data_IF_701619195561
#
_entry.id   IF_701619195561
#
_cell.length_a   1.000
_cell.length_b   1.000
_cell.length_c   1.000
_cell.angle_alpha   90.00
_cell.angle_beta   90.00
_cell.angle_gamma   90.00
#
_symmetry.space_group_name_H-M   'P 1'
#
loop_
_entity.id
_entity.type
_entity.pdbx_description
1 polymer ?
#
# COMPACT_ATOMS: atom_id res chain seq x y z
N UNK A 1 3.14 2.10 -9.76
CA UNK A 1 3.34 3.59 -9.83
C UNK A 1 2.18 4.42 -9.18
N UNK A 2 2.41 4.95 -8.57
CA UNK A 2 1.25 6.34 -8.01
C UNK A 2 1.81 7.43 -8.15
N UNK A 3 0.50 8.79 -8.14
CA UNK A 3 0.77 9.98 -8.44
C UNK A 3 2.26 10.77 -9.18
N UNK A 4 2.50 11.75 -8.34
CA UNK A 4 3.60 12.47 -9.16
C UNK A 4 4.78 11.72 -9.99
N UNK A 5 4.65 10.12 -9.71
CA UNK A 5 5.72 9.34 -9.53
C UNK A 5 4.77 8.44 -11.12
N UNK A 6 3.89 8.31 -11.35
CA UNK A 6 3.07 7.91 -12.44
C UNK A 6 3.56 8.45 -14.02
N UNK A 7 3.31 10.11 -14.20
CA UNK A 7 3.80 11.14 -15.31
C UNK A 7 5.65 10.81 -15.81
N UNK A 8 6.13 10.71 -14.56
CA UNK A 8 7.54 10.71 -14.52
C UNK A 8 8.24 9.07 -15.11
N UNK A 9 7.47 8.23 -14.97
CA UNK A 9 7.64 6.79 -15.33
C UNK A 9 6.60 6.82 -16.58
N UNK A 10 5.67 7.06 -16.60
CA UNK A 10 4.86 7.51 -17.81
C UNK A 10 3.96 6.19 -18.36
N UNK A 11 3.86 5.60 -16.95
CA UNK A 11 2.93 4.29 -16.90
C UNK A 11 2.54 3.84 -15.36
N UNK A 12 1.14 3.11 -15.48
CA UNK A 12 1.08 2.56 -13.97
C UNK A 12 1.69 1.60 -13.50
N UNK A 13 1.73 0.71 -14.11
CA UNK A 13 2.78 -0.81 -13.83
C UNK A 13 4.12 -0.47 -15.03
N UNK A 14 5.37 -1.24 -14.21
CA UNK A 14 6.06 -1.49 -14.95
C UNK A 14 6.75 -2.77 -14.26
N UNK A 15 7.11 -3.56 -15.19
CA UNK A 15 7.46 -5.14 -14.96
C UNK A 15 9.47 -4.38 -15.07
N UNK A 16 10.01 -5.23 -13.67
CA UNK A 16 11.09 -5.21 -13.66
C UNK A 16 11.64 -6.56 -13.26
N UNK A 17 13.15 -6.71 -14.12
CA UNK A 17 13.65 -8.08 -13.60
C UNK A 17 14.62 -7.55 -12.40
N UNK A 18 14.67 -8.22 -11.69
CA UNK A 18 15.83 -8.39 -10.17
C UNK A 18 16.16 -9.32 -9.98
N UNK A 19 17.81 -9.45 -10.05
CA UNK A 19 18.59 -10.38 -10.06
C UNK A 19 18.42 -11.16 -8.46
N UNK A 20 18.34 -12.18 -8.42
CA UNK A 20 18.18 -12.80 -6.96
C UNK A 20 19.07 -12.52 -5.98
N UNK A 21 18.50 -12.28 -4.73
CA UNK A 21 18.63 -11.53 -4.07
C UNK A 21 18.75 -9.76 -3.55
N UNK A 22 17.85 -9.35 -4.59
CA UNK A 22 17.58 -7.50 -4.92
C UNK A 22 17.08 -7.07 -3.68
N UNK A 23 17.40 -6.02 -3.28
CA UNK A 23 17.04 -5.72 -2.04
C UNK A 23 16.36 -4.29 -3.06
N UNK A 24 15.57 -3.47 -1.79
CA UNK A 24 14.79 -2.44 -2.17
C UNK A 24 15.66 -1.31 -2.70
N UNK A 25 16.73 -0.93 -1.91
CA UNK A 25 18.02 -0.14 -2.53
C UNK A 25 18.10 -0.11 -3.85
N UNK A 26 18.72 -1.58 -4.10
CA UNK A 26 18.95 -2.22 -5.76
C UNK A 26 18.26 -1.72 -6.76
N UNK A 27 16.86 -1.64 -6.23
CA UNK A 27 15.61 -1.27 -7.43
C UNK A 27 15.59 0.25 -7.23
N UNK A 28 15.35 0.84 -6.42
CA UNK A 28 15.30 2.40 -6.40
C UNK A 28 16.62 2.93 -6.91
N UNK A 29 17.87 2.81 -7.42
CA UNK A 29 19.25 2.76 -7.67
C UNK A 29 18.66 2.42 -8.78
N UNK A 30 18.24 1.34 -9.73
CA UNK A 30 17.98 1.41 -10.63
C UNK A 30 16.83 2.16 -11.65
N UNK A 31 15.38 2.26 -10.70
CA UNK A 31 14.81 3.18 -10.93
C UNK A 31 15.00 4.83 -11.30
N UNK A 32 15.47 5.01 -10.78
CA UNK A 32 16.37 6.66 -10.41
C UNK A 32 17.49 6.25 -11.24
N UNK A 33 18.34 5.73 -11.73
CA UNK A 33 18.85 5.07 -13.16
C UNK A 33 18.06 5.60 -14.17
N UNK A 34 16.77 5.33 -14.56
CA UNK A 34 16.80 4.72 -15.96
C UNK A 34 15.85 6.17 -16.09
N UNK A 35 15.16 6.50 -14.78
CA UNK A 35 14.01 8.07 -14.74
C UNK A 35 14.29 9.03 -13.65
N UNK A 36 15.52 9.98 -13.77
CA UNK A 36 16.39 10.49 -12.70
C UNK A 36 15.38 12.04 -12.37
N UNK A 37 14.67 12.21 -12.79
CA UNK A 37 13.53 12.61 -12.11
C UNK A 37 12.95 12.13 -10.77
N UNK A 38 12.80 10.68 -10.92
CA UNK A 38 12.01 9.95 -9.42
C UNK A 38 13.28 10.50 -8.32
N UNK A 39 14.27 10.90 -8.47
CA UNK A 39 15.48 10.96 -7.49
C UNK A 39 14.61 12.16 -6.35
N UNK A 40 14.12 13.47 -6.43
CA UNK A 40 13.65 13.90 -6.18
C UNK A 40 12.30 13.73 -5.46
N UNK A 41 11.29 12.72 -6.11
CA UNK A 41 10.32 12.63 -5.39
C UNK A 41 10.96 10.82 -4.44
N UNK A 42 11.73 10.41 -4.53
CA UNK A 42 12.38 9.13 -3.25
C UNK A 42 13.43 9.60 -2.51
N UNK A 43 14.11 10.75 -2.69
CA UNK A 43 14.89 11.15 -1.56
C UNK A 43 15.03 12.66 -1.23
N UNK A 44 15.44 13.25 0.30
CA UNK A 44 15.03 13.96 0.60
C UNK A 44 16.40 15.30 0.10
N UNK A 45 16.46 16.43 1.15
CA UNK A 45 17.52 17.28 0.50
C UNK A 45 19.39 16.79 0.96
N UNK A 46 19.12 15.75 2.05
CA UNK A 46 20.09 14.98 2.75
C UNK A 46 20.63 13.97 1.54
N UNK A 47 20.10 13.12 0.84
CA UNK A 47 20.40 12.09 0.33
C UNK A 47 19.47 10.68 0.75
N UNK A 48 18.71 10.78 1.62
CA UNK A 48 18.18 9.81 2.24
C UNK A 48 16.36 9.49 1.71
N UNK A 49 16.02 8.41 2.03
CA UNK A 49 14.74 8.45 1.68
C UNK A 49 13.99 9.16 2.27
N UNK A 50 12.88 10.21 1.37
CA UNK A 50 11.77 10.87 1.72
C UNK A 50 10.97 10.17 2.64
N UNK A 51 10.94 10.53 4.37
CA UNK A 51 9.74 10.16 4.89
C UNK A 51 8.38 9.80 4.86
N UNK A 52 7.96 10.53 3.52
CA UNK A 52 6.68 10.18 3.14
C UNK A 52 6.68 9.85 2.20
N UNK A 53 7.28 9.14 1.11
CA UNK A 53 7.29 8.12 0.32
C UNK A 53 7.33 6.42 0.72
N UNK A 54 5.51 5.56 0.57
CA UNK A 54 5.43 4.79 0.82
C UNK A 54 5.93 3.61 0.01
N UNK A 55 6.79 2.52 0.30
CA UNK A 55 7.16 1.73 -0.45
C UNK A 55 6.49 0.56 0.10
N UNK A 56 5.64 -0.44 -0.28
CA UNK A 56 4.71 -1.51 -0.16
C UNK A 56 5.08 -2.81 -0.82
N UNK A 57 5.61 -3.94 -0.15
CA UNK A 57 5.89 -5.63 -0.62
C UNK A 57 4.88 -6.16 0.23
N UNK A 58 4.22 -6.73 -1.26
CA UNK A 58 2.99 -7.87 -0.96
C UNK A 58 2.05 -7.48 0.12
N UNK A 59 2.01 -5.64 0.08
CA UNK A 59 1.10 -4.71 0.87
C UNK A 59 1.44 -4.46 2.37
N UNK A 60 2.79 -5.31 2.52
CA UNK A 60 3.19 -4.16 3.79
C UNK A 60 4.38 -3.53 3.61
N UNK A 61 4.22 -1.90 4.22
CA UNK A 61 5.55 -1.35 4.09
C UNK A 61 6.73 -1.62 4.66
N UNK A 62 7.72 -1.60 3.49
CA UNK A 62 9.73 -1.93 3.75
C UNK A 62 10.13 -1.30 5.57
N UNK A 63 9.25 -0.15 5.62
CA UNK A 63 9.67 0.48 7.14
C UNK A 63 9.48 -0.69 8.01
N UNK A 64 8.75 -1.43 7.83
CA UNK A 64 8.18 -2.17 9.09
C UNK A 64 8.83 -3.71 9.02
N UNK A 65 9.86 -3.60 8.20
CA UNK A 65 10.76 -5.01 7.52
C UNK A 65 12.35 -4.03 7.40
N UNK A 66 13.27 -4.63 6.93
CA UNK A 66 14.51 -3.85 6.59
C UNK A 66 14.50 -2.53 6.00
N UNK A 67 14.05 -1.76 5.98
CA UNK A 67 13.47 -0.72 5.13
C UNK A 67 14.23 -0.98 3.51
N UNK A 68 15.01 -0.16 3.24
CA UNK A 68 15.75 -0.32 1.85
C UNK A 68 16.61 -1.24 1.43
N UNK A 69 17.17 -2.24 3.19
CA UNK A 69 17.69 -3.20 2.85
C UNK A 69 16.85 -4.96 2.76
N UNK A 70 15.55 -4.59 2.53
CA UNK A 70 14.93 -5.73 2.44
C UNK A 70 14.65 -6.50 1.14
N UNK A 71 14.97 -7.62 1.19
CA UNK A 71 15.16 -8.38 0.14
C UNK A 71 13.64 -8.77 -0.93
N UNK A 72 13.92 -8.72 -1.87
CA UNK A 72 12.32 -8.32 -2.82
C UNK A 72 12.26 -10.30 -2.94
N UNK A 73 11.34 -11.02 -2.84
CA UNK A 73 10.85 -12.13 -3.08
C UNK A 73 10.91 -12.42 -4.69
N UNK A 74 10.77 -13.38 -5.06
CA UNK A 74 10.36 -13.75 -6.62
C UNK A 74 9.11 -13.15 -6.57
N UNK A 75 8.39 -13.25 -7.46
CA UNK A 75 6.57 -12.83 -7.91
C UNK A 75 6.06 -11.13 -7.22
N UNK A 76 7.28 -11.04 -6.44
CA UNK A 76 6.51 -9.85 -5.28
C UNK A 76 5.85 -9.34 -6.10
N UNK A 77 4.65 -8.70 -5.35
CA UNK A 77 3.88 -7.29 -5.87
C UNK A 77 4.65 -6.01 -4.98
N UNK A 78 5.27 -4.97 -5.88
CA UNK A 78 5.57 -3.33 -5.22
C UNK A 78 4.99 -2.49 -5.64
N UNK A 79 4.49 -2.00 -4.24
CA UNK A 79 3.60 -0.31 -4.84
C UNK A 79 4.22 0.76 -4.17
N UNK A 80 4.45 1.61 -5.12
CA UNK A 80 5.48 3.01 -4.30
C UNK A 80 4.56 3.88 -4.84
N UNK A 81 4.05 4.76 -3.70
CA UNK A 81 3.35 5.82 -3.42
C UNK A 81 4.69 7.36 -2.98
N UNK A 82 4.48 8.44 -3.59
CA UNK A 82 5.34 9.22 -3.11
C UNK A 82 4.90 10.29 -2.32
N UNK A 83 5.38 11.41 -1.42
CA UNK A 83 5.02 11.92 -0.32
C UNK A 83 3.55 12.43 -0.17
N UNK A 84 3.01 12.45 0.65
CA UNK A 84 1.43 12.96 0.85
C UNK A 84 1.89 14.29 0.98
N UNK A 85 1.43 15.68 0.16
CA UNK A 85 1.12 16.95 0.53
C UNK A 85 2.30 17.76 1.43
N UNK A 86 2.56 18.62 0.67
CA UNK A 86 3.53 19.70 0.97
C UNK A 86 4.49 20.21 0.40
N UNK A 87 4.94 21.41 -0.30
CA UNK A 87 3.30 22.13 -1.27
C UNK A 87 4.40 22.95 -2.14
N UNK A 88 3.33 24.41 -2.54
CA UNK A 88 3.73 25.04 -3.61
C UNK A 88 4.13 24.86 -5.09
N UNK A 89 3.20 24.70 -5.83
CA UNK A 89 3.11 25.57 -7.36
C UNK A 89 3.15 24.30 -8.61
N UNK A 90 2.14 23.65 -9.04
CA UNK A 90 1.24 24.00 -10.12
C UNK A 90 -0.07 23.75 -10.23
N UNK A 91 -0.95 24.28 -10.52
CA UNK A 91 -2.48 24.43 -11.02
C UNK A 91 -2.80 22.58 -11.26
N UNK A 92 -3.70 22.19 -10.27
CA UNK A 92 -4.78 21.27 -11.77
C UNK A 92 -6.14 21.70 -10.36
N UNK A 93 -7.58 22.36 -10.39
CA UNK A 93 -8.59 22.28 -9.96
C UNK A 93 -9.38 20.70 -10.49
N UNK A 94 -9.53 20.14 -9.57
CA UNK A 94 -10.17 18.82 -10.17
C UNK A 94 -11.20 18.23 -8.87
N UNK A 95 -12.37 18.65 -9.44
CA UNK A 95 -13.89 18.30 -8.58
C UNK A 95 -13.63 16.69 -8.28
N UNK A 96 -13.96 16.51 -6.79
CA UNK A 96 -14.35 15.31 -6.68
C UNK A 96 -14.18 13.74 -7.37
N UNK A 97 -13.37 12.89 -6.14
CA UNK A 97 -13.26 11.42 -5.80
C UNK A 97 -13.28 10.29 -6.85
N UNK A 98 -12.78 10.66 -8.23
CA UNK A 98 -12.93 10.20 -9.36
C UNK A 98 -11.53 9.19 -9.51
N UNK A 99 -10.26 9.85 -9.42
CA UNK A 99 -9.36 8.92 -9.35
C UNK A 99 -8.14 8.15 -8.44
N UNK A 100 -8.83 8.34 -7.80
CA UNK A 100 -8.68 7.13 -6.47
C UNK A 100 -8.12 5.87 -6.62
N UNK A 101 -7.34 5.01 -7.27
CA UNK A 101 -7.55 3.74 -7.50
C UNK A 101 -7.16 3.20 -5.89
N UNK A 102 -8.14 2.07 -6.05
CA UNK A 102 -8.77 1.05 -4.83
C UNK A 102 -7.46 0.92 -4.59
N UNK A 103 -7.03 0.92 -2.83
CA UNK A 103 -5.98 -0.19 -2.43
C UNK A 103 -6.79 -1.41 -2.20
N UNK A 104 -6.16 -2.73 -2.62
CA UNK A 104 -6.62 -4.14 -2.23
C UNK A 104 -5.63 -4.81 -1.92
N UNK A 105 -6.29 -5.32 -0.78
CA UNK A 105 -5.24 -6.16 -0.12
C UNK A 105 -6.27 -7.63 0.48
N UNK A 106 -5.75 -8.53 0.42
CA UNK A 106 -6.05 -9.86 0.83
C UNK A 106 -5.31 -10.11 2.42
N UNK A 107 -6.21 -10.26 3.48
CA UNK A 107 -5.67 -10.88 4.69
C UNK A 107 -6.23 -12.54 4.93
N UNK A 108 -4.94 -13.18 4.94
CA UNK A 108 -4.82 -14.65 4.72
C UNK A 108 -5.40 -14.84 5.99
N UNK A 109 -5.98 -16.08 6.62
CA UNK A 109 -5.99 -16.08 8.21
C UNK A 109 -6.97 -15.28 8.86
N UNK A 110 -7.40 -14.17 7.87
CA UNK A 110 -8.50 -13.46 8.78
C UNK A 110 -9.75 -13.57 8.52
N UNK A 111 -10.81 -13.98 9.20
CA UNK A 111 -12.00 -14.22 8.53
C UNK A 111 -13.01 -12.64 8.16
N UNK A 112 -14.02 -12.40 7.27
CA UNK A 112 -14.34 -11.80 7.42
C UNK A 112 -15.03 -10.80 8.70
N UNK A 113 -15.77 -11.60 9.77
CA UNK A 113 -16.22 -11.03 10.62
C UNK A 113 -15.51 -10.45 11.79
N UNK A 114 -14.21 -10.94 11.79
CA UNK A 114 -13.04 -9.97 12.43
C UNK A 114 -12.14 -8.86 11.95
N UNK A 115 -11.93 -8.73 10.79
CA UNK A 115 -11.80 -7.75 10.10
C UNK A 115 -12.98 -6.84 9.56
N UNK A 116 -14.08 -6.93 10.49
CA UNK A 116 -15.29 -5.80 10.35
C UNK A 116 -15.02 -5.33 12.20
N UNK A 117 -14.34 -6.54 12.74
CA UNK A 117 -14.05 -6.00 14.25
C UNK A 117 -13.45 -5.24 14.52
N UNK A 118 -12.21 -5.23 13.59
CA UNK A 118 -10.77 -4.34 13.90
C UNK A 118 -10.95 -3.11 12.72
N UNK A 119 -11.80 -2.96 11.64
CA UNK A 119 -12.65 -1.77 11.31
C UNK A 119 -13.08 -0.69 12.28
N UNK A 120 -14.65 -1.67 12.65
CA UNK A 120 -15.52 -1.27 14.27
C UNK A 120 -14.22 -0.75 14.82
N UNK A 121 -13.26 -0.90 15.45
CA UNK A 121 -12.72 -0.73 16.76
C UNK A 121 -11.43 0.77 16.33
N UNK A 122 -11.30 0.59 14.51
CA UNK A 122 -10.54 1.50 14.03
C UNK A 122 -11.61 3.24 13.97
N UNK A 123 -13.12 3.18 14.78
CA UNK A 123 -13.86 3.79 14.42
C UNK A 123 -14.53 4.02 13.10
N UNK A 124 -15.04 2.42 12.10
CA UNK A 124 -15.92 2.57 11.25
C UNK A 124 -16.99 2.23 11.66
N UNK A 125 -17.79 2.92 10.81
CA UNK A 125 -19.23 2.26 10.75
C UNK A 125 -19.67 1.66 9.69
N UNK A 126 -20.77 0.83 9.97
CA UNK A 126 -21.32 -0.55 8.73
C UNK A 126 -22.49 0.19 8.51
N UNK A 127 -22.04 0.62 6.99
CA UNK A 127 -23.15 1.09 6.03
C UNK A 127 -23.88 -0.06 5.17
N UNK A 128 -23.35 -1.26 5.19
CA UNK A 128 -24.00 -2.21 4.57
C UNK A 128 -22.75 -3.84 5.02
N UNK A 129 -23.54 -4.80 4.84
CA UNK A 129 -22.66 -6.09 5.45
C UNK A 129 -21.58 -6.25 4.38
N UNK A 130 -21.32 -5.84 3.55
CA UNK A 130 -19.85 -5.59 2.43
C UNK A 130 -19.09 -4.12 2.61
N UNK A 131 -19.63 -2.97 3.54
CA UNK A 131 -19.33 -1.78 3.43
C UNK A 131 -19.23 -0.84 4.50
N UNK A 132 -18.09 -0.78 4.82
CA UNK A 132 -17.55 0.03 5.94
C UNK A 132 -16.99 1.38 6.13
N UNK A 133 -17.23 2.49 6.26
CA UNK A 133 -16.68 3.60 6.76
C UNK A 133 -15.97 4.36 7.89
N UNK A 134 -15.33 5.20 7.83
CA UNK A 134 -14.33 5.69 8.81
C UNK A 134 -14.36 7.35 8.38
N UNK A 135 -13.93 8.19 9.46
CA UNK A 135 -13.12 9.16 8.66
C UNK A 135 -12.55 9.58 7.32
N UNK A 136 -13.00 9.85 6.58
CA UNK A 136 -12.38 10.07 5.00
C UNK A 136 -11.30 8.64 4.71
N UNK A 137 -12.28 7.67 4.96
CA UNK A 137 -12.00 6.31 4.24
C UNK A 137 -13.05 5.86 4.03
N UNK A 138 -13.27 4.33 3.17
CA UNK A 138 -14.07 3.51 3.14
C UNK A 138 -13.15 1.69 3.09
N UNK A 139 -14.14 0.89 2.89
CA UNK A 139 -13.71 -0.66 2.99
C UNK A 139 -14.68 -1.15 2.35
N UNK A 140 -14.33 -1.46 1.14
CA UNK A 140 -15.42 -3.04 0.63
C UNK A 140 -14.57 -3.92 1.41
N UNK A 141 -15.24 -5.06 1.73
CA UNK A 141 -15.35 -6.50 2.11
C UNK A 141 -15.88 -7.30 1.55
N UNK A 142 -14.74 -8.64 1.07
CA UNK A 142 -15.53 -9.88 0.66
C UNK A 142 -14.43 -10.89 0.72
N UNK A 143 -14.87 -12.33 0.91
CA UNK A 143 -14.55 -13.34 1.07
C UNK A 143 -13.01 -13.39 -0.12
N UNK A 144 -12.11 -13.48 1.00
CA UNK A 144 -11.08 -14.05 -0.09
C UNK A 144 -11.27 -14.79 -0.86
N UNK A 145 -10.81 -15.04 -2.61
CA UNK A 145 -10.09 -16.76 -2.84
C UNK A 145 -9.53 -17.96 -1.91
N UNK A 146 -10.15 -18.80 -1.29
CA UNK A 146 -9.21 -19.64 -0.20
C UNK A 146 -7.89 -20.10 -1.07
N UNK A 147 -6.58 -19.85 -0.37
CA UNK A 147 -5.43 -20.24 -0.84
C UNK A 147 -4.73 -21.74 -0.65
N UNK A 148 -4.09 -22.33 -1.10
CA UNK A 148 -4.00 -23.87 -0.58
C UNK A 148 -2.19 -23.36 -0.71
N UNK A 149 -1.92 -23.86 1.12
CA UNK A 149 -0.44 -24.21 1.18
C UNK A 149 -0.51 -25.90 1.64
N UNK A 150 0.13 -25.95 0.89
CA UNK A 150 0.38 -28.06 1.13
C UNK A 150 -1.31 -28.43 0.99
N UNK A 151 -1.79 -29.01 2.24
CA UNK A 151 -2.88 -29.47 2.46
C UNK A 151 -4.16 -28.63 2.77
N UNK A 152 -3.38 -27.52 3.33
CA UNK A 152 -4.16 -26.83 4.47
C UNK A 152 -4.81 -25.78 3.30
N UNK A 153 -6.20 -25.31 3.45
CA UNK A 153 -6.66 -24.41 2.81
C UNK A 153 -7.30 -23.00 3.72
N UNK A 154 -6.49 -22.27 3.45
CA UNK A 154 -6.85 -20.72 4.02
C UNK A 154 -7.52 -20.19 4.21
N UNK A 155 -8.63 -19.46 4.40
CA UNK A 155 -9.67 -18.53 4.04
C UNK A 155 -9.02 -17.23 4.52
N UNK A 156 -9.47 -16.35 3.65
CA UNK A 156 -9.16 -15.08 4.31
C UNK A 156 -10.49 -13.69 3.26
N UNK A 157 -10.09 -12.51 3.86
CA UNK A 157 -10.52 -11.71 3.42
C UNK A 157 -9.97 -10.41 2.26
N UNK A 158 -10.73 -10.15 1.69
CA UNK A 158 -10.33 -9.06 0.40
C UNK A 158 -10.96 -7.28 0.95
N UNK A 159 -10.04 -7.50 1.07
CA UNK A 159 -10.68 -5.59 1.58
C UNK A 159 -9.83 -4.33 0.47
N UNK A 160 -11.19 -3.80 -0.07
CA UNK A 160 -10.73 -2.83 -1.10
C UNK A 160 -10.46 -1.39 -0.63
N UNK A 161 -9.91 -0.67 -0.27
CA UNK A 161 -9.81 0.34 0.54
C UNK A 161 -9.74 1.85 -0.36
N UNK A 162 -10.29 2.73 -0.72
CA UNK A 162 -10.51 4.25 -0.95
C UNK A 162 -11.12 5.33 0.12
N UNK A 163 -10.13 6.57 -0.30
CA UNK A 163 -10.19 7.72 0.66
C UNK A 163 -9.51 8.34 0.26
N UNK A 164 -9.25 9.15 1.84
CA UNK A 164 -7.82 10.58 1.36
C UNK A 164 -6.60 9.63 1.94
N UNK A 165 -5.87 10.02 1.26
CA UNK A 165 -4.34 9.56 1.55
C UNK A 165 -4.21 9.52 2.97
N UNK A 166 -4.15 10.38 3.74
CA UNK A 166 -4.06 10.53 4.71
C UNK A 166 -4.75 9.95 6.03
N UNK A 167 -5.82 9.36 6.01
CA UNK A 167 -6.88 9.04 6.24
C UNK A 167 -6.81 7.35 6.38
N UNK A 168 -6.14 6.76 4.66
CA UNK A 168 -5.66 5.70 4.58
C UNK A 168 -4.61 5.19 5.49
N UNK A 169 -3.41 6.11 5.28
CA UNK A 169 -2.30 6.36 6.15
C UNK A 169 -2.45 5.73 7.68
N UNK A 170 -3.26 6.43 8.31
CA UNK A 170 -3.79 6.10 9.48
C UNK A 170 -3.84 5.05 10.16
N UNK A 171 -5.15 4.60 9.40
CA UNK A 171 -6.05 3.11 9.10
C UNK A 171 -4.86 2.52 9.18
N UNK A 172 -4.35 2.00 7.76
CA UNK A 172 -3.24 1.08 7.79
C UNK A 172 -2.38 0.52 8.83
N UNK A 173 -1.39 1.92 9.70
CA UNK A 173 -0.63 2.06 10.69
C UNK A 173 -1.67 1.25 12.05
N UNK A 174 -2.57 1.25 11.95
CA UNK A 174 -3.47 0.96 13.21
C UNK A 174 -3.84 -0.58 12.48
N UNK A 175 -4.36 -1.06 12.04
CA UNK A 175 -5.16 -2.25 11.36
C UNK A 175 -3.91 -3.82 11.20
N UNK A 176 -2.76 -2.79 10.91
CA UNK A 176 -1.45 -3.75 10.78
C UNK A 176 -0.87 -3.99 12.42
N UNK A 177 -0.80 -3.92 13.23
CA UNK A 177 -1.04 -3.74 14.85
C UNK A 177 -2.02 -4.65 15.20
N UNK A 178 -3.36 -4.08 14.70
CA UNK A 178 -4.53 -5.50 15.32
C UNK A 178 -3.99 -6.91 14.55
N UNK A 179 -3.86 -7.10 13.17
CA UNK A 179 -3.24 -8.03 12.16
C UNK A 179 -1.91 -8.94 12.61
N UNK A 180 -1.60 -8.16 13.21
CA UNK A 180 -0.37 -9.09 14.09
C UNK A 180 -0.79 -10.05 15.61
N UNK A 181 -1.85 -8.91 15.79
CA UNK A 181 -2.13 -10.24 17.09
C UNK A 181 -3.10 -11.23 17.26
N UNK A 182 -3.59 -11.92 15.67
CA UNK A 182 -4.76 -12.57 15.81
C UNK A 182 -3.95 -14.55 15.72
N UNK A 183 -3.15 -14.79 15.84
CA UNK A 183 -1.99 -15.59 15.38
C UNK A 183 -1.54 -15.98 16.88
N UNK A 184 -2.81 -16.46 17.43
CA UNK A 184 -2.67 -17.41 18.57
C UNK A 184 -3.92 -18.46 18.87
#
# INVERSE_FOLDING_TARGET
MYATLRPIVGRAAIETETGPGATFQALVDELTARWPDLTREFFNADGELHTGVHILLNGRDIRYLDGLATIIPPDAQVRIFPPVGGGSNSFYHVDTAVDAQPIINDYYGVPLWLMKEYLLDLGADEITPDLMTGSGWRAALRKAEPRAIGSLRVGGVTAEFTGEPAALDALFGQLHVKTLRGGG
#
